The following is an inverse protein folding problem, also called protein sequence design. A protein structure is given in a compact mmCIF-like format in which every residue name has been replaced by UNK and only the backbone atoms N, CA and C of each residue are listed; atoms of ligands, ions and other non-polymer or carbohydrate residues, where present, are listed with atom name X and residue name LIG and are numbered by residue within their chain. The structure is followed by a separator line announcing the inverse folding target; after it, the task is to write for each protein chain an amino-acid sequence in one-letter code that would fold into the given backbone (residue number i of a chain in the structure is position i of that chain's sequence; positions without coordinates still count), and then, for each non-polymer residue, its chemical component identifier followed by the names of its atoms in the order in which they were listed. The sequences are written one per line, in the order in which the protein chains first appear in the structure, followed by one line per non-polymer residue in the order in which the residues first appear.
data_IF_261070923410
#
_entry.id   IF_261070923410
#
_cell.length_a   1.000
_cell.length_b   1.000
_cell.length_c   1.000
_cell.angle_alpha   90.00
_cell.angle_beta   90.00
_cell.angle_gamma   90.00
#
_symmetry.space_group_name_H-M   'P 1'
#
loop_
_entity.id
_entity.type
_entity.pdbx_description
1 polymer ?
#
# COMPACT_ATOMS: atom_id res chain seq x y z
N UNK A 1 -33.13 -8.71 -3.89
CA UNK A 1 -34.02 -9.89 -3.26
C UNK A 1 -35.24 -10.09 -3.63
N UNK A 2 -35.98 -11.25 -4.35
CA UNK A 2 -37.26 -11.60 -4.72
C UNK A 2 -37.93 -12.13 -3.47
N UNK A 3 -38.99 -12.23 -3.17
CA UNK A 3 -40.06 -12.77 -2.09
C UNK A 3 -41.09 -13.02 -2.59
N UNK A 4 -41.21 -14.43 -3.13
CA UNK A 4 -42.67 -14.98 -3.13
C UNK A 4 -43.11 -15.87 -2.01
N UNK A 5 -44.58 -15.42 -1.71
CA UNK A 5 -45.40 -16.10 -0.56
C UNK A 5 -46.07 -16.89 -1.53
N UNK A 6 -46.46 -17.92 -0.62
CA UNK A 6 -47.68 -18.63 -1.74
C UNK A 6 -47.68 -19.61 -0.26
N UNK A 7 -49.31 -19.88 -0.10
CA UNK A 7 -50.25 -20.64 1.11
C UNK A 7 -49.21 -22.07 2.03
N UNK A 8 -48.19 -22.15 0.70
CA UNK A 8 -47.61 -23.54 1.30
C UNK A 8 -45.70 -22.88 1.82
N UNK A 9 -45.79 -21.15 1.53
CA UNK A 9 -44.20 -20.84 2.80
C UNK A 9 -43.86 -19.59 1.93
N UNK A 10 -43.10 -19.19 2.60
CA UNK A 10 -42.01 -18.28 1.41
C UNK A 10 -40.67 -18.83 0.73
N UNK A 11 -40.78 -18.58 -0.39
CA UNK A 11 -39.26 -18.75 -0.91
C UNK A 11 -38.86 -17.00 -1.26
N UNK A 12 -37.67 -17.08 -0.86
CA UNK A 12 -36.54 -15.94 -1.60
C UNK A 12 -35.30 -16.40 -2.08
N UNK A 13 -35.62 -15.61 -3.22
CA UNK A 13 -34.33 -15.41 -4.71
C UNK A 13 -33.55 -14.67 -4.63
N UNK A 14 -31.99 -14.76 -4.20
CA UNK A 14 -31.12 -13.76 -4.55
C UNK A 14 -30.64 -13.43 -6.08
N UNK A 15 -31.57 -12.03 -6.44
CA UNK A 15 -30.84 -11.51 -7.57
C UNK A 15 -30.25 -11.07 -8.07
N UNK A 16 -28.89 -11.00 -8.20
CA UNK A 16 -28.10 -9.93 -8.51
C UNK A 16 -28.17 -8.76 -9.33
N UNK A 17 -28.47 -7.66 -8.65
CA UNK A 17 -28.47 -6.50 -9.48
C UNK A 17 -27.29 -5.45 -9.74
N UNK A 18 -26.43 -5.78 -8.99
CA UNK A 18 -25.04 -5.17 -9.60
C UNK A 18 -24.45 -5.17 -10.54
N UNK A 19 -23.93 -4.41 -11.35
CA UNK A 19 -23.92 -4.27 -12.67
C UNK A 19 -22.14 -3.76 -12.91
N UNK A 20 -21.41 -3.75 -11.08
CA UNK A 20 -20.31 -3.51 -10.86
C UNK A 20 -19.71 -4.09 -9.62
N UNK A 21 -18.71 -4.76 -9.57
CA UNK A 21 -17.95 -4.95 -8.25
C UNK A 21 -17.33 -3.52 -7.64
N UNK A 22 -17.42 -3.75 -6.36
CA UNK A 22 -16.00 -2.97 -5.76
C UNK A 22 -15.15 -4.41 -5.18
N UNK A 23 -13.50 -4.61 -5.72
CA UNK A 23 -12.53 -5.39 -5.18
C UNK A 23 -11.20 -4.50 -4.31
N UNK A 24 -11.72 -4.80 -3.24
CA UNK A 24 -10.93 -4.55 -1.95
C UNK A 24 -9.47 -5.50 -2.09
N UNK A 25 -8.29 -4.85 -2.40
CA UNK A 25 -6.96 -5.99 -2.75
C UNK A 25 -5.73 -5.48 -1.87
N UNK A 26 -5.02 -6.34 -1.62
CA UNK A 26 -3.81 -5.69 -1.11
C UNK A 26 -2.82 -6.19 -1.87
N UNK A 27 -1.87 -5.12 -2.00
CA UNK A 27 -0.43 -5.63 -3.12
C UNK A 27 0.74 -5.22 -1.89
N UNK A 28 1.63 -6.75 -1.44
CA UNK A 28 2.78 -6.61 -0.83
C UNK A 28 3.97 -5.63 -1.31
N UNK A 29 4.17 -4.92 -1.10
CA UNK A 29 5.42 -4.50 -2.07
C UNK A 29 6.73 -4.75 -1.11
N UNK A 30 6.74 -5.14 0.06
CA UNK A 30 7.73 -5.55 0.18
C UNK A 30 9.49 -5.90 -0.31
N UNK A 31 9.15 -6.52 -1.20
CA UNK A 31 9.99 -7.24 -2.04
C UNK A 31 10.50 -6.32 -3.16
N UNK A 32 9.96 -5.14 -3.20
CA UNK A 32 10.30 -4.54 -4.77
C UNK A 32 11.42 -3.06 -4.25
N UNK A 33 12.54 -3.58 -5.26
CA UNK A 33 13.45 -2.55 -5.33
C UNK A 33 14.00 -1.62 -5.94
N UNK A 34 12.76 -1.15 -6.95
CA UNK A 34 12.55 0.01 -7.57
C UNK A 34 11.16 0.10 -7.59
N UNK A 35 10.43 1.59 -8.45
CA UNK A 35 9.57 1.38 -8.99
C UNK A 35 8.72 0.82 -9.93
N UNK A 36 9.86 0.32 -10.72
CA UNK A 36 9.33 -0.85 -11.67
C UNK A 36 8.61 -2.38 -11.12
N UNK A 37 8.76 -2.61 -9.68
CA UNK A 37 8.98 -3.95 -8.69
C UNK A 37 7.37 -3.08 -8.52
N UNK A 38 7.74 -2.57 -7.57
CA UNK A 38 5.91 -1.54 -7.21
C UNK A 38 4.84 -1.88 -8.04
N UNK A 39 5.23 -1.56 -9.53
CA UNK A 39 4.02 -1.15 -10.80
C UNK A 39 4.28 -3.04 -10.93
N UNK A 40 5.35 -3.72 -11.47
CA UNK A 40 5.02 -5.09 -11.68
C UNK A 40 3.66 -6.23 -10.76
N UNK A 41 4.22 -5.62 -9.33
CA UNK A 41 2.74 -5.83 -8.23
C UNK A 41 2.09 -5.51 -8.25
N UNK A 42 1.81 -4.29 -8.63
CA UNK A 42 0.30 -3.95 -8.50
C UNK A 42 -0.45 -4.22 -9.82
N UNK A 43 -0.10 -4.51 -10.84
CA UNK A 43 -0.76 -5.49 -12.26
C UNK A 43 -0.95 -6.40 -11.96
N UNK A 44 -0.12 -7.50 -11.13
CA UNK A 44 -0.42 -8.47 -11.09
C UNK A 44 -1.45 -9.17 -9.79
N UNK A 45 -1.46 -8.01 -8.73
CA UNK A 45 -2.72 -7.80 -7.87
C UNK A 45 -3.81 -7.75 -8.72
N UNK A 46 -3.91 -6.85 -9.52
CA UNK A 46 -5.12 -6.20 -10.33
C UNK A 46 -5.67 -6.97 -11.76
N UNK A 47 -4.43 -8.12 -11.65
CA UNK A 47 -4.64 -8.66 -13.73
C UNK A 47 -6.41 -9.43 -13.18
N UNK A 48 -6.89 -10.81 -12.41
CA UNK A 48 -7.47 -10.90 -13.02
C UNK A 48 -8.86 -10.36 -12.37
N UNK A 49 -9.04 -9.25 -12.29
CA UNK A 49 -10.40 -7.87 -11.81
C UNK A 49 -10.70 -7.59 -13.51
N UNK A 50 -12.26 -7.43 -13.45
CA UNK A 50 -12.13 -7.26 -14.74
C UNK A 50 -12.56 -5.27 -14.84
N UNK A 51 -12.36 -4.81 -16.02
CA UNK A 51 -11.96 -3.87 -16.11
C UNK A 51 -13.09 -2.88 -15.97
N UNK A 52 -14.63 -3.22 -16.04
CA UNK A 52 -15.75 -2.50 -15.96
C UNK A 52 -15.90 -2.49 -14.47
N UNK A 53 -15.11 -3.23 -13.22
CA UNK A 53 -14.97 -3.24 -11.91
C UNK A 53 -14.62 -2.18 -10.97
N UNK A 54 -14.62 -1.56 -9.93
CA UNK A 54 -14.06 -1.30 -9.35
C UNK A 54 -12.78 -1.14 -8.38
N UNK A 55 -11.69 -0.59 -8.52
CA UNK A 55 -10.68 -1.51 -7.05
C UNK A 55 -10.53 -0.59 -6.14
N UNK A 56 -10.17 -0.70 -5.24
CA UNK A 56 -9.51 -0.13 -3.90
C UNK A 56 -8.38 -0.80 -3.57
N UNK A 57 -7.30 -0.73 -3.89
CA UNK A 57 -5.66 -1.09 -3.66
C UNK A 57 -5.26 -0.36 -2.84
N UNK A 58 -4.40 -1.62 -2.10
CA UNK A 58 -3.91 -1.02 -0.46
C UNK A 58 -2.42 -1.60 -0.93
N UNK A 59 -1.73 -0.34 -0.99
CA UNK A 59 -0.15 -1.23 -0.98
C UNK A 59 0.05 -2.10 0.63
N UNK A 60 1.02 -2.35 0.61
CA UNK A 60 1.51 -2.96 2.50
C UNK A 60 2.62 -3.54 2.31
N UNK A 61 3.31 -3.52 3.32
CA UNK A 61 4.50 -4.20 3.40
C UNK A 61 5.95 -3.21 3.87
N UNK A 62 6.75 -3.55 3.86
CA UNK A 62 8.07 -2.87 4.22
C UNK A 62 8.87 -2.22 2.99
N UNK A 63 9.07 -1.20 2.67
CA UNK A 63 9.68 -0.50 1.79
C UNK A 63 10.84 0.29 2.10
N UNK A 64 11.87 0.03 1.69
CA UNK A 64 13.18 1.21 1.29
C UNK A 64 12.68 2.17 1.17
N UNK A 65 13.81 3.46 2.15
CA UNK A 65 13.24 4.87 1.50
C UNK A 65 13.69 4.92 0.30
N UNK A 66 14.47 4.07 -0.42
CA UNK A 66 15.13 4.58 -1.63
C UNK A 66 14.34 4.33 -3.21
N UNK A 67 13.08 3.24 -2.31
CA UNK A 67 12.15 3.01 -3.54
C UNK A 67 11.08 4.42 -3.87
N UNK A 68 10.82 4.17 -4.62
CA UNK A 68 10.05 5.83 -5.38
C UNK A 68 8.39 4.82 -5.24
N UNK A 69 7.82 5.11 -4.39
CA UNK A 69 6.29 4.59 -4.37
C UNK A 69 5.64 5.18 -5.86
N UNK A 70 5.82 6.24 -6.61
CA UNK A 70 4.73 7.20 -7.65
C UNK A 70 3.74 6.96 -7.68
N UNK A 71 3.34 7.08 -6.08
CA UNK A 71 1.67 6.69 -6.14
C UNK A 71 0.26 7.54 -6.97
N UNK A 72 1.26 8.64 -7.83
CA UNK A 72 -0.35 9.38 -8.47
C UNK A 72 0.11 8.67 -10.02
N UNK A 73 1.63 8.07 -10.06
CA UNK A 73 1.23 7.50 -11.65
C UNK A 73 0.44 6.13 -11.53
N UNK A 74 0.61 5.87 -10.08
CA UNK A 74 -0.24 3.95 -9.99
C UNK A 74 -1.49 4.55 -9.94
N UNK A 75 -2.19 5.39 -9.41
CA UNK A 75 -3.28 5.61 -9.32
C UNK A 75 -3.97 6.27 -10.96
N UNK A 76 -3.10 7.18 -11.58
CA UNK A 76 -3.48 7.29 -12.65
C UNK A 76 -3.65 5.72 -13.82
N UNK A 77 -2.64 5.06 -13.41
CA UNK A 77 -2.90 3.90 -14.37
C UNK A 77 -3.90 3.07 -14.02
N UNK A 78 -4.19 2.52 -12.89
CA UNK A 78 -5.06 2.09 -12.37
C UNK A 78 -6.74 3.10 -12.92
N UNK A 79 -6.57 3.85 -12.94
CA UNK A 79 -8.36 4.82 -13.27
C UNK A 79 -8.27 4.87 -14.87
N UNK A 80 -7.57 4.53 -15.83
CA UNK A 80 -7.29 4.23 -17.29
C UNK A 80 -7.69 2.67 -17.37
N UNK A 81 -7.45 1.86 -16.68
CA UNK A 81 -8.07 0.66 -16.29
C UNK A 81 -9.53 -0.01 -16.19
N UNK A 82 -9.75 0.36 -14.90
CA UNK A 82 -10.67 0.36 -14.54
C UNK A 82 -12.03 1.13 -14.31
N UNK A 83 -13.03 0.86 -13.69
CA UNK A 83 -14.48 2.13 -13.96
C UNK A 83 -14.22 3.14 -12.70
N UNK A 84 -13.78 2.64 -12.03
CA UNK A 84 -13.17 3.54 -10.71
C UNK A 84 -12.22 2.81 -9.93
N UNK A 85 -10.78 3.31 -9.61
CA UNK A 85 -9.73 3.02 -8.70
C UNK A 85 -9.89 4.17 -7.85
N UNK A 86 -8.99 3.83 -6.52
CA UNK A 86 -8.59 3.95 -5.26
C UNK A 86 -7.25 3.56 -4.79
N UNK A 87 -6.25 4.32 -4.53
CA UNK A 87 -5.07 3.82 -3.58
C UNK A 87 -4.99 4.39 -2.41
N UNK A 88 -4.61 3.21 -1.80
CA UNK A 88 -4.16 3.50 -0.29
C UNK A 88 -2.68 3.20 -0.06
N UNK A 89 -2.20 3.79 0.83
CA UNK A 89 -0.71 3.84 1.14
C UNK A 89 -0.92 3.00 2.49
N UNK A 90 -0.62 2.05 3.40
CA UNK A 90 -0.48 1.07 4.42
C UNK A 90 1.15 1.01 4.11
N UNK A 91 1.47 1.37 3.74
CA UNK A 91 3.38 0.45 3.57
C UNK A 91 3.97 1.31 4.70
N UNK A 92 4.70 0.67 5.38
CA UNK A 92 5.68 0.67 6.51
C UNK A 92 7.19 1.12 5.92
N UNK A 93 8.09 2.12 6.16
CA UNK A 93 9.37 1.88 5.99
C UNK A 93 10.56 1.10 6.52
N UNK A 94 11.21 -0.08 5.75
CA UNK A 94 11.76 -0.75 6.10
C UNK A 94 13.36 -0.21 6.36
N UNK A 95 13.61 -0.42 7.32
CA UNK A 95 15.28 0.14 8.27
C UNK A 95 15.83 -0.96 8.53
N UNK A 96 16.58 -1.28 8.08
CA UNK A 96 17.66 -2.11 8.12
C UNK A 96 19.10 -1.55 9.24
N UNK A 97 19.13 -1.87 10.60
CA UNK A 97 20.26 -1.29 11.32
C UNK A 97 21.27 -1.47 10.55
N UNK A 98 21.80 -2.63 10.15
CA UNK A 98 22.93 -3.38 9.37
C UNK A 98 23.06 -2.32 7.81
N UNK A 99 22.41 -1.69 7.60
CA UNK A 99 22.72 -1.02 6.15
C UNK A 99 22.96 0.80 6.87
N UNK A 100 23.12 1.12 7.83
CA UNK A 100 23.47 2.17 8.60
C UNK A 100 24.92 1.90 9.55
N UNK A 101 24.86 0.66 9.40
CA UNK A 101 26.63 0.58 10.98
C UNK A 101 27.59 1.12 10.36
N UNK A 102 27.99 0.90 9.10
CA UNK A 102 29.22 1.76 8.34
C UNK A 102 29.37 2.88 7.82
N UNK A 103 27.67 3.15 7.39
CA UNK A 103 27.50 4.21 7.03
C UNK A 103 27.48 6.11 7.75
N UNK A 104 28.83 6.42 7.09
CA UNK A 104 29.30 8.01 7.59
C UNK A 104 28.75 9.57 7.35
N UNK A 105 27.56 8.58 6.62
CA UNK A 105 26.93 10.26 6.64
C UNK A 105 25.72 10.72 7.77
N UNK A 106 25.24 11.77 7.36
CA UNK A 106 24.07 12.45 8.64
C UNK A 106 23.00 11.57 8.71
N UNK A 107 22.90 10.76 7.70
CA UNK A 107 21.82 9.64 8.16
C UNK A 107 22.16 8.20 8.79
N UNK A 108 23.11 7.95 8.44
CA UNK A 108 24.27 6.79 8.77
C UNK A 108 23.91 7.13 10.46
N UNK A 109 24.54 8.40 10.95
CA UNK A 109 24.41 8.76 12.48
C UNK A 109 23.27 9.13 12.86
N UNK A 110 22.41 9.44 12.25
CA UNK A 110 21.14 9.84 12.97
C UNK A 110 20.39 8.17 13.07
N UNK A 111 20.28 7.32 12.14
CA UNK A 111 19.80 6.17 12.22
C UNK A 111 20.57 5.00 13.39
N UNK A 112 22.08 5.90 14.02
CA UNK A 112 22.56 5.13 14.98
C UNK A 112 22.06 5.30 16.02
N UNK A 113 22.26 6.72 16.52
CA UNK A 113 21.76 7.55 17.39
C UNK A 113 20.43 6.85 17.76
N UNK A 114 19.39 7.05 16.68
CA UNK A 114 18.12 6.38 17.75
C UNK A 114 17.87 5.30 17.64
N UNK A 115 18.79 4.02 17.02
CA UNK A 115 18.71 2.90 17.50
C UNK A 115 19.13 2.32 18.90
N UNK A 116 20.52 3.46 19.11
CA UNK A 116 20.98 3.32 20.66
C UNK A 116 20.08 4.04 21.69
N UNK A 117 19.71 4.64 21.22
CA UNK A 117 18.34 5.43 22.28
C UNK A 117 17.59 4.36 23.15
N UNK A 118 17.09 4.87 24.35
CA UNK A 118 15.93 4.30 25.07
C UNK A 118 14.65 3.81 24.74
N UNK A 119 14.31 4.61 23.91
CA UNK A 119 12.94 4.81 23.46
C UNK A 119 12.49 3.50 22.77
N UNK A 120 11.38 3.42 22.98
CA UNK A 120 10.06 1.88 22.84
C UNK A 120 10.75 1.93 21.07
N UNK A 121 10.60 0.38 20.51
CA UNK A 121 10.48 0.08 19.32
C UNK A 121 9.47 0.75 18.16
N UNK A 122 8.68 0.97 18.35
CA UNK A 122 7.52 1.61 18.04
C UNK A 122 7.55 3.13 18.01
N UNK A 123 8.32 3.58 19.24
CA UNK A 123 8.86 5.53 18.44
C UNK A 123 9.73 5.35 17.65
N UNK A 124 11.41 4.45 17.86
CA UNK A 124 12.27 4.20 17.11
C UNK A 124 11.80 3.94 15.58
N UNK A 125 11.41 3.71 15.40
CA UNK A 125 9.92 3.51 13.72
C UNK A 125 9.68 5.10 13.84
N UNK A 126 8.95 5.35 14.01
CA UNK A 126 8.27 6.96 14.17
C UNK A 126 9.27 7.60 13.68
N UNK A 127 10.57 8.12 14.79
CA UNK A 127 11.39 8.94 14.72
C UNK A 127 12.53 8.47 13.37
N UNK A 128 12.18 7.63 13.06
CA UNK A 128 13.43 6.95 11.96
C UNK A 128 12.96 7.47 10.40
N UNK A 129 11.27 7.13 10.72
CA UNK A 129 10.51 7.21 9.27
C UNK A 129 10.47 9.17 8.97
N UNK A 130 10.13 9.80 10.39
CA UNK A 130 10.18 10.93 10.41
C UNK A 130 11.53 12.20 9.87
N UNK A 131 12.65 11.36 10.75
CA UNK A 131 14.01 11.87 10.52
C UNK A 131 14.62 11.43 9.07
N UNK A 132 14.36 10.27 8.31
CA UNK A 132 14.74 10.31 7.68
C UNK A 132 14.33 10.94 6.55
N UNK A 133 12.95 10.93 6.46
CA UNK A 133 12.05 11.97 5.40
C UNK A 133 12.68 13.60 5.52
N UNK A 134 12.89 13.69 6.45
CA UNK A 134 13.39 15.32 6.71
C UNK A 134 14.80 15.31 6.25
N UNK A 135 15.72 14.59 6.42
CA UNK A 135 17.12 14.58 5.28
C UNK A 135 17.43 14.05 3.96
N UNK A 136 16.40 13.39 3.70
CA UNK A 136 15.74 12.80 2.12
C UNK A 136 15.27 14.44 1.19
N UNK A 137 14.64 15.24 1.72
CA UNK A 137 14.22 16.28 1.67
C UNK A 137 12.86 16.64 1.06
N UNK A 138 12.37 15.26 1.78
CA UNK A 138 10.67 14.70 1.50
C UNK A 138 9.47 15.55 2.33
N UNK A 139 10.14 16.30 2.97
CA UNK A 139 9.11 17.36 4.36
C UNK A 139 7.81 17.72 3.33
N UNK A 140 7.23 17.24 2.90
CA UNK A 140 5.85 18.45 2.76
C UNK A 140 4.84 18.50 4.14
N UNK A 141 5.16 20.25 4.54
CA UNK A 141 4.34 20.54 5.95
C UNK A 141 3.00 20.51 5.08
#
# INVERSE_FOLDING_TARGET
MLLNATASGIAHEFIPFAKRTLHEISADVSNANSAQDVEKIVNAAVEPIDARDMVALHLCGAVSADVPLEKDYLLSALRMRFFAARLYDDTRLAIDAADYADDLSLKGAFVRLVLESDLDEAEKKRVLACGLGAIGGEVSF
#
